data_IF_316355328498
#
_entry.id   IF_316355328498
#
_cell.length_a   1.000
_cell.length_b   1.000
_cell.length_c   1.000
_cell.angle_alpha   90.00
_cell.angle_beta   90.00
_cell.angle_gamma   90.00
#
_symmetry.space_group_name_H-M   'P 1'
#
loop_
_entity.id
_entity.type
_entity.pdbx_description
1 polymer ?
#
# COMPACT_ATOMS: atom_id res chain seq x y z
N UNK A 1 14.86 6.13 -12.32
CA UNK A 1 14.12 4.74 -11.57
C UNK A 1 13.56 3.98 -12.44
N UNK A 2 13.18 3.35 -12.58
CA UNK A 2 12.90 1.68 -13.40
C UNK A 2 11.04 1.50 -12.63
N UNK A 3 10.06 1.45 -13.71
CA UNK A 3 8.91 1.21 -13.53
C UNK A 3 8.19 -0.23 -14.51
N UNK A 4 7.58 -1.07 -13.62
CA UNK A 4 6.70 -1.56 -14.38
C UNK A 4 5.39 -2.31 -13.47
N UNK A 5 4.27 -2.41 -14.35
CA UNK A 5 3.17 -3.11 -13.74
C UNK A 5 2.43 -4.35 -14.40
N UNK A 6 1.84 -4.56 -13.66
CA UNK A 6 1.02 -5.98 -13.52
C UNK A 6 -0.02 -5.83 -13.35
N UNK A 7 -1.06 -6.68 -13.67
CA UNK A 7 -2.43 -6.85 -13.55
C UNK A 7 -2.83 -8.56 -13.29
N UNK A 8 -3.64 -8.77 -12.63
CA UNK A 8 -4.37 -9.97 -11.74
C UNK A 8 -5.81 -9.43 -12.11
N UNK A 9 -6.10 -10.74 -12.70
CA UNK A 9 -7.74 -10.69 -13.32
C UNK A 9 -8.00 -11.88 -13.22
N UNK A 10 -9.56 -12.13 -12.36
CA UNK A 10 -10.34 -13.46 -12.39
C UNK A 10 -10.55 -14.70 -13.81
N UNK A 11 -10.32 -13.92 -14.77
CA UNK A 11 -10.11 -15.14 -16.01
C UNK A 11 -8.32 -15.40 -16.21
N UNK A 12 -7.64 -14.90 -16.11
CA UNK A 12 -6.19 -14.88 -16.40
C UNK A 12 -5.32 -15.13 -15.20
N UNK A 13 -5.44 -15.08 -13.99
CA UNK A 13 -4.35 -14.06 -13.15
C UNK A 13 -3.58 -13.57 -13.03
N UNK A 14 -2.70 -13.40 -12.60
CA UNK A 14 -1.67 -12.67 -12.78
C UNK A 14 -0.89 -12.36 -14.32
N UNK A 15 -1.05 -11.37 -14.90
CA UNK A 15 -0.52 -11.54 -16.20
C UNK A 15 0.81 -12.03 -16.34
N UNK A 16 1.67 -12.14 -17.26
CA UNK A 16 2.60 -12.73 -17.85
C UNK A 16 3.32 -11.69 -18.40
N UNK A 17 3.92 -10.71 -18.39
CA UNK A 17 4.36 -9.40 -18.87
C UNK A 17 5.48 -9.54 -18.82
N UNK A 18 6.09 -9.58 -20.57
CA UNK A 18 7.63 -9.56 -20.65
C UNK A 18 8.32 -8.22 -20.18
N UNK A 19 9.11 -8.83 -19.09
CA UNK A 19 9.82 -7.15 -19.15
C UNK A 19 9.54 -7.01 -17.41
N UNK A 20 8.49 -7.29 -16.62
CA UNK A 20 8.19 -7.48 -15.42
C UNK A 20 9.71 -7.10 -14.37
N UNK A 21 9.44 -6.14 -13.41
CA UNK A 21 10.87 -5.57 -12.50
C UNK A 21 10.72 -6.49 -11.53
N UNK A 22 11.21 -7.91 -11.79
CA UNK A 22 11.97 -8.64 -10.47
C UNK A 22 12.57 -8.70 -9.83
N UNK A 23 13.41 -7.16 -9.70
CA UNK A 23 14.28 -6.87 -8.38
C UNK A 23 14.20 -5.77 -8.14
N UNK A 24 12.72 -5.39 -7.94
CA UNK A 24 11.86 -3.96 -7.49
C UNK A 24 12.51 -4.21 -6.31
N UNK A 25 12.39 -2.63 -5.24
CA UNK A 25 12.55 -2.42 -4.11
C UNK A 25 11.20 -2.40 -3.16
N UNK A 26 10.26 -1.80 -3.77
CA UNK A 26 8.70 -1.70 -3.42
C UNK A 26 7.82 -2.14 -4.86
N UNK A 27 6.61 -2.81 -4.46
CA UNK A 27 5.82 -3.22 -5.04
C UNK A 27 4.44 -2.32 -3.86
N UNK A 28 3.97 -1.57 -4.89
CA UNK A 28 2.57 -0.94 -5.11
C UNK A 28 1.68 -1.89 -5.45
N UNK A 29 0.32 -2.36 -4.37
CA UNK A 29 -0.68 -3.12 -4.85
C UNK A 29 -2.07 -2.35 -4.45
N UNK A 30 -2.80 -1.90 -5.66
CA UNK A 30 -4.39 -1.60 -5.36
C UNK A 30 -5.51 -2.69 -6.33
N UNK A 31 -6.04 -2.56 -5.04
CA UNK A 31 -7.38 -3.93 -5.53
C UNK A 31 -8.50 -3.33 -5.46
N UNK A 32 -9.06 -3.61 -5.62
CA UNK A 32 -11.27 -3.21 -5.72
C UNK A 32 -11.31 -4.96 -5.74
N UNK A 33 -10.68 -6.25 -6.32
CA UNK A 33 -10.78 -7.37 -6.05
C UNK A 33 -10.78 -8.22 -4.90
N UNK A 34 -11.93 -8.95 -4.19
CA UNK A 34 -11.85 -9.95 -3.15
C UNK A 34 -10.88 -10.97 -2.80
N UNK A 35 -9.74 -11.10 -3.86
CA UNK A 35 -8.66 -12.20 -4.03
C UNK A 35 -6.96 -11.72 -3.17
N UNK A 36 -7.30 -9.99 -3.38
CA UNK A 36 -6.73 -9.23 -2.38
C UNK A 36 -6.32 -9.37 -1.07
N UNK A 37 -7.34 -10.25 -0.42
CA UNK A 37 -7.46 -10.52 1.12
C UNK A 37 -6.84 -11.70 1.49
N UNK A 38 -6.73 -12.59 0.04
CA UNK A 38 -6.13 -14.13 0.34
C UNK A 38 -4.52 -13.61 0.99
N UNK A 39 -4.29 -15.18 1.74
CA UNK A 39 -2.94 -15.40 1.78
C UNK A 39 -2.52 -15.76 0.52
N UNK A 40 -3.34 -16.18 -0.54
CA UNK A 40 -2.51 -16.57 -1.68
C UNK A 40 -2.07 -15.39 -2.79
N UNK A 41 -3.01 -14.59 -2.69
CA UNK A 41 -2.43 -13.19 -3.24
C UNK A 41 -0.59 -13.18 -2.71
N UNK A 42 -0.90 -12.55 -1.53
CA UNK A 42 0.14 -11.77 -0.96
C UNK A 42 1.57 -13.12 -1.13
N UNK A 43 1.10 -14.60 -1.26
CA UNK A 43 2.08 -15.65 -1.93
C UNK A 43 2.69 -15.06 -3.42
N UNK A 44 2.01 -14.93 -3.79
CA UNK A 44 1.77 -14.75 -5.08
C UNK A 44 2.88 -14.00 -5.82
N UNK A 45 2.60 -12.68 -5.23
CA UNK A 45 3.25 -11.30 -5.09
C UNK A 45 4.87 -11.31 -5.20
N UNK A 46 4.71 -12.38 -3.81
CA UNK A 46 6.00 -12.23 -2.82
C UNK A 46 6.78 -13.58 -3.37
N UNK A 47 6.29 -14.11 -4.26
CA UNK A 47 7.32 -15.07 -5.53
C UNK A 47 7.62 -14.10 -6.34
N UNK A 48 6.40 -13.58 -6.56
CA UNK A 48 7.09 -12.89 -8.17
C UNK A 48 8.17 -11.31 -7.68
N UNK A 49 8.44 -10.88 -6.27
CA UNK A 49 9.02 -9.84 -6.34
C UNK A 49 9.59 -10.17 -4.89
N UNK A 50 10.30 -11.04 -4.61
CA UNK A 50 11.07 -11.68 -3.23
C UNK A 50 11.91 -10.92 -2.51
N UNK A 51 12.32 -9.99 -3.02
CA UNK A 51 13.45 -9.00 -2.36
C UNK A 51 12.62 -7.60 -2.47
N UNK A 52 11.49 -7.40 -2.60
CA UNK A 52 10.80 -5.85 -2.69
C UNK A 52 9.90 -5.40 -1.39
N UNK A 53 9.50 -4.55 -0.72
CA UNK A 53 8.42 -4.54 0.22
C UNK A 53 7.10 -4.26 -0.44
N UNK A 54 6.63 -5.47 -0.24
CA UNK A 54 4.97 -4.93 -0.83
C UNK A 54 4.27 -4.33 0.18
N UNK A 55 3.38 -3.20 -0.57
CA UNK A 55 2.47 -2.55 0.74
C UNK A 55 1.36 -2.46 -0.81
N UNK A 56 0.56 -2.05 0.01
CA UNK A 56 -0.77 -2.12 -0.87
C UNK A 56 -1.69 -1.96 -0.16
N UNK A 57 -3.06 -1.81 -0.60
CA UNK A 57 -4.74 -1.43 0.02
C UNK A 57 -5.71 -1.95 -0.69
N UNK A 58 -6.94 -1.83 -0.92
CA UNK A 58 -8.11 -2.07 -0.79
C UNK A 58 -8.34 -0.86 -1.84
N UNK A 59 -9.02 -0.44 -2.61
CA UNK A 59 -9.34 0.89 -3.65
C UNK A 59 -11.07 0.65 -4.02
N UNK A 60 -11.59 1.52 -5.01
CA UNK A 60 -12.53 1.36 -5.46
C UNK A 60 -12.55 1.67 -7.21
N UNK A 61 -11.34 1.31 -7.34
CA UNK A 61 -10.96 0.77 -9.26
C UNK A 61 -9.46 1.08 -9.17
N UNK A 62 -8.63 0.71 -10.06
CA UNK A 62 -7.59 0.85 -9.84
C UNK A 62 -6.58 1.57 -11.32
N UNK A 63 -5.39 1.82 -11.58
CA UNK A 63 -4.71 2.43 -12.71
C UNK A 63 -4.04 1.64 -13.00
N UNK A 64 -4.05 1.47 -14.40
CA UNK A 64 -2.88 0.92 -15.00
C UNK A 64 -2.61 1.00 -16.27
N UNK A 65 -1.89 2.36 -16.48
CA UNK A 65 -1.19 2.89 -17.44
C UNK A 65 -2.31 3.96 -17.31
N UNK A 66 -3.14 4.32 -18.61
CA UNK A 66 -4.29 5.62 -18.79
C UNK A 66 -5.35 5.24 -18.27
N UNK A 67 -5.27 3.90 -18.04
CA UNK A 67 -6.70 3.45 -18.23
C UNK A 67 -7.12 3.41 -16.31
N UNK A 68 -8.49 3.47 -16.03
CA UNK A 68 -8.86 3.13 -14.70
C UNK A 68 -9.44 1.58 -15.22
N UNK A 69 -9.83 0.67 -14.15
CA UNK A 69 -10.25 -0.49 -14.42
C UNK A 69 -11.04 -1.21 -12.70
N UNK A 70 -11.65 -1.75 -13.39
CA UNK A 70 -12.71 -2.84 -11.99
C UNK A 70 -12.67 -4.07 -11.56
N UNK A 71 -12.59 -4.66 -10.82
CA UNK A 71 -12.38 -5.95 -10.40
C UNK A 71 -11.40 -6.90 -10.65
N UNK A 72 -10.05 -6.02 -10.58
CA UNK A 72 -8.90 -6.37 -10.87
C UNK A 72 -8.54 -6.32 -9.60
N UNK A 73 -6.52 -6.24 -9.91
CA UNK A 73 -5.44 -5.98 -8.71
C UNK A 73 -4.75 -5.45 -9.89
N UNK A 74 -4.02 -4.46 -9.71
CA UNK A 74 -2.83 -3.76 -10.31
C UNK A 74 -1.56 -3.71 -9.10
N UNK A 75 -0.97 -4.14 -9.62
CA UNK A 75 0.32 -4.01 -9.18
C UNK A 75 1.52 -3.31 -9.76
N UNK A 76 2.30 -2.46 -8.86
CA UNK A 76 3.08 -1.47 -9.46
C UNK A 76 4.78 -1.76 -9.16
N UNK A 77 5.72 -2.08 -10.02
CA UNK A 77 7.33 -2.67 -9.41
C UNK A 77 7.85 -1.07 -9.52
N UNK A 78 8.62 -1.25 -8.40
CA UNK A 78 9.36 -0.07 -8.70
C UNK A 78 10.83 0.19 -8.03
N UNK A 79 11.75 -0.04 -8.92
CA UNK A 79 13.15 -0.19 -8.34
C UNK A 79 14.09 1.50 -8.70
N UNK A 80 14.15 2.07 -7.37
CA UNK A 80 15.16 3.31 -7.23
C UNK A 80 16.62 3.33 -7.40
N UNK A 81 17.12 3.97 -7.55
CA UNK A 81 18.47 4.18 -8.38
C UNK A 81 19.73 4.73 -7.44
N UNK A 82 18.64 5.40 -6.31
CA UNK A 82 19.95 6.41 -4.93
C UNK A 82 19.31 5.79 -3.54
N UNK A 83 17.97 5.75 -3.83
CA UNK A 83 17.01 5.39 -2.51
C UNK A 83 16.96 4.43 -2.02
N UNK A 84 16.76 4.10 -0.61
CA UNK A 84 16.74 2.72 -0.36
C UNK A 84 14.52 3.28 0.50
N UNK A 85 14.11 1.94 0.64
CA UNK A 85 12.91 1.51 0.87
C UNK A 85 12.82 1.29 2.78
N UNK A 86 12.07 2.09 3.37
CA UNK A 86 11.48 1.95 4.75
C UNK A 86 10.16 1.36 4.84
N UNK A 87 9.87 0.68 5.49
CA UNK A 87 8.49 -0.20 6.08
C UNK A 87 8.43 -0.11 7.51
N UNK A 88 7.15 0.50 7.86
CA UNK A 88 6.89 0.39 9.53
C UNK A 88 5.16 0.29 9.12
N UNK A 89 4.85 0.18 10.38
CA UNK A 89 3.37 -0.23 10.46
C UNK A 89 2.96 -0.11 11.91
N UNK A 90 1.71 0.58 11.88
CA UNK A 90 1.10 0.54 13.28
C UNK A 90 -0.27 -0.16 13.16
N UNK A 91 -0.61 -0.57 14.42
CA UNK A 91 -2.09 -1.57 14.32
C UNK A 91 -3.48 -0.03 15.15
N UNK A 92 -4.33 -0.34 14.00
CA UNK A 92 -5.36 0.64 14.27
C UNK A 92 -6.63 -0.02 15.55
N UNK A 93 -6.44 0.28 16.29
CA UNK A 93 -7.31 0.49 17.42
C UNK A 93 -8.57 1.10 17.72
N UNK A 94 -9.97 0.33 18.04
CA UNK A 94 -11.23 1.67 17.96
C UNK A 94 -11.22 2.35 18.90
N UNK A 95 -11.05 3.64 18.62
CA UNK A 95 -10.95 4.91 19.74
C UNK A 95 -9.22 5.21 19.85
N UNK A 96 -8.58 4.77 19.47
CA UNK A 96 -7.37 5.21 19.18
C UNK A 96 -7.10 6.81 18.49
N UNK A 97 -6.46 7.99 18.94
CA UNK A 97 -6.30 8.83 18.36
C UNK A 97 -5.30 8.95 17.18
N UNK A 98 -5.90 9.43 15.87
CA UNK A 98 -5.08 8.99 14.70
C UNK A 98 -4.16 10.03 15.03
N UNK A 99 -4.19 11.41 15.22
CA UNK A 99 -2.90 12.16 15.39
C UNK A 99 -1.16 11.80 16.40
N UNK A 100 -2.01 11.15 17.51
CA UNK A 100 -0.53 10.11 18.02
C UNK A 100 -0.24 8.85 17.23
N UNK A 101 -1.43 8.66 16.38
CA UNK A 101 -0.71 7.41 15.66
C UNK A 101 -0.18 7.72 14.77
N UNK A 102 -0.59 9.30 13.99
CA UNK A 102 0.81 9.28 12.74
C UNK A 102 2.19 10.00 13.74
N UNK A 103 2.18 10.25 14.82
CA UNK A 103 3.25 11.40 15.24
C UNK A 103 4.09 9.73 15.76
N UNK A 104 3.23 8.86 16.16
CA UNK A 104 4.19 7.37 16.61
C UNK A 104 4.43 6.34 14.87
N UNK A 105 4.29 6.97 14.41
CA UNK A 105 4.15 6.04 12.95
C UNK A 105 6.03 6.75 12.34
N UNK A 106 5.93 8.18 11.99
CA UNK A 106 7.18 8.81 12.19
C UNK A 106 8.44 8.46 12.80
N UNK A 107 8.02 8.55 14.15
CA UNK A 107 8.88 8.32 15.17
C UNK A 107 9.48 7.06 14.75
N UNK A 108 9.03 5.72 14.35
CA UNK A 108 8.89 4.28 14.24
C UNK A 108 10.00 4.80 12.78
N UNK A 109 10.05 5.43 11.56
CA UNK A 109 10.92 4.97 10.51
C UNK A 109 12.20 6.17 11.18
N UNK A 110 12.36 7.25 11.90
CA UNK A 110 13.28 7.53 12.93
C UNK A 110 14.94 8.21 11.79
N UNK A 111 14.41 8.10 10.32
CA UNK A 111 15.52 8.15 9.68
C UNK A 111 15.68 9.58 9.21
N UNK A 112 17.15 10.26 9.92
CA UNK A 112 17.47 11.39 9.14
C UNK A 112 17.70 12.02 7.74
N UNK A 113 17.95 10.57 7.18
CA UNK A 113 17.68 10.72 5.54
C UNK A 113 16.75 10.61 4.83
N UNK A 114 15.35 10.38 5.65
CA UNK A 114 13.80 10.20 5.09
C UNK A 114 13.55 11.36 4.57
N UNK A 115 13.12 11.07 3.23
CA UNK A 115 12.79 12.53 1.81
C UNK A 115 11.56 12.45 2.26
N UNK A 116 10.91 11.50 1.93
CA UNK A 116 8.81 10.96 1.77
C UNK A 116 8.75 9.76 2.38
N UNK A 117 7.34 9.99 2.79
CA UNK A 117 6.48 8.86 3.24
C UNK A 117 5.42 8.92 2.28
N UNK A 118 4.44 7.42 2.30
CA UNK A 118 3.46 7.44 1.30
C UNK A 118 2.83 6.05 2.39
N UNK A 119 1.75 7.01 2.46
CA UNK A 119 0.89 6.63 3.45
C UNK A 119 -0.57 5.53 2.90
N UNK A 120 -0.42 4.17 3.40
CA UNK A 120 -1.48 3.48 3.33
C UNK A 120 -2.55 3.22 4.05
N UNK A 121 -3.58 3.79 4.81
CA UNK A 121 -4.50 3.31 5.76
C UNK A 121 -5.73 2.83 5.62
N UNK A 122 -5.96 2.12 6.90
CA UNK A 122 -7.70 1.53 6.59
C UNK A 122 -8.77 2.87 6.51
N UNK A 123 -9.39 3.47 5.88
CA UNK A 123 -10.35 4.29 5.52
C UNK A 123 -11.44 4.25 6.40
N UNK A 124 -11.72 3.30 7.23
CA UNK A 124 -13.57 3.23 7.88
C UNK A 124 -12.94 3.50 9.27
N UNK A 125 -11.52 3.13 9.50
CA UNK A 125 -11.25 3.10 10.90
C UNK A 125 -10.55 4.35 11.62
N UNK A 126 -9.61 5.00 10.40
CA UNK A 126 -9.12 6.29 10.26
C UNK A 126 -9.30 7.31 10.11
N UNK A 127 -9.42 8.52 10.98
CA UNK A 127 -10.04 10.17 10.50
C UNK A 127 -8.62 10.71 9.90
N UNK A 128 -8.05 10.47 8.66
CA UNK A 128 -7.19 11.34 7.75
C UNK A 128 -7.36 12.70 8.48
N UNK A 129 -8.01 13.60 8.39
CA UNK A 129 -7.58 14.94 8.66
C UNK A 129 -6.51 14.97 10.50
N UNK A 130 -7.04 14.04 10.74
CA UNK A 130 -6.21 13.79 12.63
C UNK A 130 -5.32 13.24 12.13
N UNK A 131 -5.20 12.11 11.15
CA UNK A 131 -3.44 11.17 10.92
C UNK A 131 -2.58 12.61 10.09
N UNK A 132 -3.46 13.66 9.40
CA UNK A 132 -2.58 14.13 8.74
C UNK A 132 -2.00 15.04 9.66
N UNK A 133 -2.17 15.74 10.59
CA UNK A 133 -2.06 16.64 11.65
C UNK A 133 -1.18 15.97 12.46
N UNK A 134 -0.80 14.25 12.82
CA UNK A 134 0.63 14.39 13.28
C UNK A 134 1.75 14.10 12.46
N UNK A 135 1.75 13.57 11.55
CA UNK A 135 2.26 13.27 10.31
C UNK A 135 2.89 14.15 10.04
N UNK A 136 2.75 15.47 9.51
CA UNK A 136 3.12 16.24 9.43
C UNK A 136 4.06 17.57 10.43
N UNK A 137 4.05 17.36 11.64
CA UNK A 137 4.68 17.36 12.79
C UNK A 137 6.26 17.10 12.30
N UNK A 138 6.68 15.70 11.79
CA UNK A 138 7.73 15.30 11.48
C UNK A 138 8.55 16.12 10.30
N UNK A 139 8.29 17.01 9.75
CA UNK A 139 8.70 17.88 8.62
C UNK A 139 9.34 17.05 7.22
N UNK A 140 8.72 15.62 7.29
CA UNK A 140 8.81 15.37 5.46
C UNK A 140 7.63 15.66 5.23
N UNK A 141 8.22 14.94 4.23
CA UNK A 141 6.97 15.68 2.80
C UNK A 141 5.62 13.85 2.49
N UNK A 142 4.32 14.40 2.83
CA UNK A 142 3.63 13.49 3.20
C UNK A 142 2.81 12.67 1.71
N UNK A 143 2.78 11.91 1.45
CA UNK A 143 1.74 11.33 0.05
C UNK A 143 0.96 10.35 0.61
N UNK A 144 -0.21 10.16 0.01
CA UNK A 144 -0.67 8.47 0.84
C UNK A 144 -2.27 8.66 -0.07
N UNK A 145 -2.84 7.67 0.64
CA UNK A 145 -4.47 7.13 0.88
C UNK A 145 -5.55 6.60 1.78
N UNK A 146 -6.51 6.92 1.99
CA UNK A 146 -7.28 5.69 2.42
C UNK A 146 -7.71 4.64 1.89
N UNK A 147 -7.40 3.37 2.46
CA UNK A 147 -8.03 2.43 1.75
C UNK A 147 -9.71 2.48 1.82
N UNK A 148 -9.93 2.29 0.19
CA UNK A 148 -11.63 1.98 0.36
C UNK A 148 -11.73 0.65 -0.40
N UNK A 149 -13.65 0.53 0.21
CA UNK A 149 -14.21 -0.81 -0.45
C UNK A 149 -15.33 -0.02 -1.36
N UNK A 150 -15.09 0.95 -1.99
CA UNK A 150 -16.13 0.92 -3.42
C UNK A 150 -17.37 1.89 -2.54
N UNK A 151 -18.57 1.55 -3.25
CA UNK A 151 -19.78 1.99 -2.48
C UNK A 151 -20.24 1.10 -1.65
N UNK A 152 -20.16 0.35 -0.66
CA UNK A 152 -19.91 -0.35 -0.08
C UNK A 152 -19.62 -0.14 1.39
N UNK A 153 -19.09 0.43 1.72
CA UNK A 153 -18.76 1.16 3.29
C UNK A 153 -18.81 0.12 4.13
N UNK A 154 -18.11 -0.98 4.08
CA UNK A 154 -17.98 -2.09 4.94
C UNK A 154 -16.60 -2.83 5.38
N UNK A 155 -15.71 -2.88 4.71
CA UNK A 155 -14.42 -3.44 5.12
C UNK A 155 -13.19 -2.68 4.18
N UNK A 156 -12.16 -2.23 4.69
CA UNK A 156 -11.17 -1.92 4.11
C UNK A 156 -10.16 -3.17 4.56
N UNK A 157 -8.94 -3.21 3.60
CA UNK A 157 -7.43 -3.73 3.43
C UNK A 157 -6.25 -3.14 3.40
N UNK A 158 -5.64 -3.49 4.09
CA UNK A 158 -4.20 -3.03 3.95
C UNK A 158 -3.25 -4.48 3.78
N UNK A 159 -1.95 -4.16 3.14
CA UNK A 159 -1.21 -5.19 2.83
C UNK A 159 0.27 -4.41 2.89
N UNK A 160 1.22 -4.91 4.00
CA UNK A 160 2.54 -4.33 4.74
C UNK A 160 3.14 -5.94 4.82
N UNK A 161 3.88 -5.78 3.61
CA UNK A 161 4.81 -7.06 3.46
C UNK A 161 4.53 -8.19 4.37
N UNK A 162 3.32 -8.55 4.41
CA UNK A 162 2.76 -9.78 4.85
C UNK A 162 0.83 -9.79 4.16
N UNK A 163 0.08 -10.63 4.18
CA UNK A 163 -1.23 -10.63 4.14
C UNK A 163 -2.06 -9.64 4.59
N UNK A 164 -2.77 -9.24 3.11
CA UNK A 164 -3.81 -8.10 3.86
C UNK A 164 -4.54 -8.11 4.99
N UNK A 165 -4.52 -7.19 5.86
CA UNK A 165 -5.38 -7.12 7.12
C UNK A 165 -6.19 -5.89 7.02
N UNK A 166 -7.46 -5.84 7.86
CA UNK A 166 -8.33 -4.87 8.94
C UNK A 166 -7.56 -4.07 9.51
N UNK A 167 -7.73 -2.86 10.01
CA UNK A 167 -7.27 -2.11 10.75
C UNK A 167 -5.87 -2.01 10.83
N UNK A 168 -5.15 -1.85 9.91
CA UNK A 168 -3.75 -1.41 10.00
C UNK A 168 -3.60 -0.26 9.02
N UNK A 169 -2.29 0.43 9.67
CA UNK A 169 -1.76 1.65 8.79
C UNK A 169 -0.22 1.71 8.41
N UNK A 170 -0.22 2.44 7.04
CA UNK A 170 1.59 2.24 6.81
C UNK A 170 1.85 3.51 6.34
N UNK A 171 3.14 3.73 6.67
CA UNK A 171 3.60 4.36 6.15
C UNK A 171 5.10 4.51 4.74
#
# INVERSE_FOLDING_TARGET
MKISQIRWSEKAGWEKTPGVLVNADVVLVFADNAFFQTETCYAQLHEMFPEARIVGCSSAGNVLGVEITDGDIVATAIKLEHSKVLLASVDVEPGQNAQEMGMRLMAKLGDPELRHVIILSDGLLVNGSELTKGLNQAGVSVTGGLASDGERFGKTWVMADAPARMGALLP
#
